data_IF_510167047208
#
_entry.id   IF_510167047208
#
_cell.length_a   1.000
_cell.length_b   1.000
_cell.length_c   1.000
_cell.angle_alpha   90.00
_cell.angle_beta   90.00
_cell.angle_gamma   90.00
#
_symmetry.space_group_name_H-M   'P 1'
#
loop_
_entity.id
_entity.type
_entity.pdbx_description
1 polymer ?
#
# COMPACT_ATOMS: atom_id res chain seq x y z
N UNK A 42 6.11 -4.24 -26.65
CA UNK A 42 4.68 -4.56 -26.92
C UNK A 42 3.90 -4.53 -25.59
N UNK A 43 2.76 -3.84 -25.62
CA UNK A 43 1.98 -3.66 -24.40
C UNK A 43 1.30 -4.96 -23.96
N UNK A 44 0.94 -5.83 -24.91
CA UNK A 44 0.18 -7.03 -24.61
C UNK A 44 1.05 -8.22 -24.23
N UNK A 45 2.32 -8.00 -23.88
CA UNK A 45 3.16 -9.10 -23.42
C UNK A 45 2.59 -9.68 -22.12
N UNK A 46 2.94 -10.94 -21.85
CA UNK A 46 2.30 -11.65 -20.75
C UNK A 46 2.58 -10.98 -19.40
N UNK A 47 3.82 -10.57 -19.15
CA UNK A 47 4.16 -10.02 -17.84
C UNK A 47 3.50 -8.66 -17.62
N UNK A 48 3.38 -7.84 -18.67
CA UNK A 48 2.66 -6.58 -18.51
C UNK A 48 1.15 -6.80 -18.45
N UNK A 49 0.63 -7.86 -19.06
CA UNK A 49 -0.75 -8.23 -18.83
C UNK A 49 -0.99 -8.55 -17.37
N UNK A 50 -0.09 -9.32 -16.76
CA UNK A 50 -0.18 -9.58 -15.33
C UNK A 50 -0.09 -8.30 -14.52
N UNK A 51 0.81 -7.40 -14.91
CA UNK A 51 0.94 -6.13 -14.19
C UNK A 51 -0.35 -5.33 -14.25
N UNK A 52 -0.99 -5.26 -15.42
CA UNK A 52 -2.23 -4.49 -15.54
C UNK A 52 -3.34 -5.14 -14.72
N UNK A 53 -3.43 -6.47 -14.76
CA UNK A 53 -4.47 -7.14 -13.98
C UNK A 53 -4.27 -6.93 -12.48
N UNK A 54 -3.02 -7.01 -12.00
CA UNK A 54 -2.77 -6.73 -10.59
C UNK A 54 -3.07 -5.27 -10.25
N UNK A 55 -2.75 -4.36 -11.17
CA UNK A 55 -3.12 -2.95 -10.99
C UNK A 55 -4.61 -2.81 -10.75
N UNK A 56 -5.42 -3.43 -11.60
CA UNK A 56 -6.87 -3.31 -11.42
C UNK A 56 -7.36 -4.04 -10.17
N UNK A 57 -6.70 -5.14 -9.79
CA UNK A 57 -7.07 -5.81 -8.57
C UNK A 57 -6.87 -4.94 -7.34
N UNK A 58 -5.70 -4.30 -7.27
CA UNK A 58 -5.45 -3.37 -6.16
C UNK A 58 -6.36 -2.15 -6.24
N UNK A 59 -6.64 -1.65 -7.44
CA UNK A 59 -7.63 -0.59 -7.61
C UNK A 59 -8.95 -0.98 -6.97
N UNK A 60 -9.45 -2.17 -7.27
CA UNK A 60 -10.74 -2.61 -6.73
C UNK A 60 -10.65 -2.73 -5.21
N UNK A 61 -9.59 -3.36 -4.71
CA UNK A 61 -9.50 -3.59 -3.28
C UNK A 61 -9.46 -2.27 -2.53
N UNK A 62 -8.66 -1.32 -3.01
CA UNK A 62 -8.55 -0.05 -2.31
C UNK A 62 -9.80 0.80 -2.44
N UNK A 63 -10.49 0.72 -3.59
CA UNK A 63 -11.78 1.41 -3.70
C UNK A 63 -12.77 0.86 -2.70
N UNK A 64 -12.82 -0.47 -2.55
CA UNK A 64 -13.69 -1.07 -1.55
C UNK A 64 -13.33 -0.58 -0.16
N UNK A 65 -12.04 -0.54 0.15
CA UNK A 65 -11.61 -0.08 1.47
C UNK A 65 -12.02 1.38 1.71
N UNK A 66 -11.83 2.24 0.72
CA UNK A 66 -12.02 3.68 0.93
C UNK A 66 -13.50 4.02 1.02
N UNK A 67 -14.34 3.40 0.18
CA UNK A 67 -15.72 3.86 0.10
C UNK A 67 -16.46 3.76 1.42
N UNK A 68 -16.00 2.89 2.33
CA UNK A 68 -16.64 2.80 3.65
C UNK A 68 -16.48 4.09 4.43
N UNK A 69 -15.28 4.70 4.37
CA UNK A 69 -15.02 5.91 5.13
C UNK A 69 -15.94 7.06 4.77
N UNK A 70 -16.52 7.05 3.56
CA UNK A 70 -17.44 8.09 3.15
C UNK A 70 -18.90 7.63 3.14
N UNK A 71 -19.16 6.32 3.07
CA UNK A 71 -20.52 5.85 3.27
C UNK A 71 -20.92 5.92 4.74
N UNK A 72 -19.94 5.82 5.64
CA UNK A 72 -20.23 5.84 7.07
C UNK A 72 -20.87 7.15 7.49
N UNK A 73 -20.33 8.28 7.02
CA UNK A 73 -20.84 9.57 7.46
C UNK A 73 -22.28 9.79 7.02
N UNK A 74 -22.73 9.08 5.99
CA UNK A 74 -24.10 9.22 5.50
C UNK A 74 -25.07 8.32 6.24
N UNK A 75 -24.60 7.23 6.85
CA UNK A 75 -25.47 6.29 7.53
C UNK A 75 -25.55 6.52 9.04
N UNK A 76 -24.57 7.21 9.63
CA UNK A 76 -24.61 7.43 11.07
C UNK A 76 -25.59 8.54 11.41
N UNK A 77 -26.25 8.39 12.55
CA UNK A 77 -27.27 9.34 12.96
C UNK A 77 -26.64 10.56 13.64
N UNK A 78 -27.39 11.66 13.62
CA UNK A 78 -26.95 12.91 14.23
C UNK A 78 -25.58 13.32 13.72
N UNK A 107 -33.06 4.11 7.74
CA UNK A 107 -32.67 4.25 9.13
C UNK A 107 -31.24 4.74 9.26
N UNK A 108 -30.94 5.40 10.38
CA UNK A 108 -29.59 5.86 10.68
C UNK A 108 -29.14 5.23 12.00
N UNK A 109 -27.85 4.92 12.07
CA UNK A 109 -27.27 4.21 13.21
C UNK A 109 -26.63 5.23 14.15
N UNK A 110 -26.93 5.10 15.45
CA UNK A 110 -26.45 6.03 16.45
C UNK A 110 -25.11 5.54 17.02
N UNK A 111 -24.07 5.71 16.21
CA UNK A 111 -22.71 5.36 16.59
C UNK A 111 -21.92 6.64 16.83
N UNK A 112 -21.25 6.72 17.98
CA UNK A 112 -20.48 7.90 18.33
C UNK A 112 -19.13 7.89 17.61
N UNK A 113 -18.27 8.86 17.95
CA UNK A 113 -16.97 8.97 17.29
C UNK A 113 -16.11 7.75 17.55
N UNK A 114 -16.11 7.23 18.77
CA UNK A 114 -15.27 6.09 19.10
C UNK A 114 -15.74 4.82 18.38
N UNK A 115 -17.06 4.59 18.34
CA UNK A 115 -17.57 3.42 17.63
C UNK A 115 -17.26 3.50 16.14
N UNK A 116 -17.40 4.68 15.55
CA UNK A 116 -17.02 4.84 14.14
C UNK A 116 -15.54 4.57 13.95
N UNK A 117 -14.70 5.10 14.85
CA UNK A 117 -13.27 4.88 14.74
C UNK A 117 -12.90 3.41 14.80
N UNK A 118 -13.52 2.67 15.73
CA UNK A 118 -13.24 1.23 15.80
C UNK A 118 -13.80 0.48 14.60
N UNK A 119 -14.98 0.85 14.10
CA UNK A 119 -15.51 0.22 12.90
C UNK A 119 -14.52 0.39 11.76
N UNK A 120 -13.92 1.57 11.64
CA UNK A 120 -12.97 1.82 10.57
C UNK A 120 -11.66 1.09 10.80
N UNK A 121 -11.18 1.07 12.04
CA UNK A 121 -9.81 0.62 12.32
C UNK A 121 -9.67 -0.86 12.63
N UNK A 122 -10.78 -1.56 12.90
CA UNK A 122 -10.67 -3.00 13.17
C UNK A 122 -10.22 -3.78 11.95
N UNK A 123 -10.24 -3.17 10.76
CA UNK A 123 -9.75 -3.85 9.57
C UNK A 123 -8.27 -4.19 9.70
N UNK A 124 -7.49 -3.26 10.22
CA UNK A 124 -6.05 -3.48 10.31
C UNK A 124 -5.66 -4.52 11.35
N UNK A 125 -6.48 -4.71 12.39
CA UNK A 125 -6.19 -5.75 13.37
C UNK A 125 -6.26 -7.15 12.76
N UNK A 126 -6.92 -7.30 11.63
CA UNK A 126 -6.91 -8.55 10.89
C UNK A 126 -5.94 -8.50 9.74
N UNK A 127 -5.76 -7.32 9.16
CA UNK A 127 -4.78 -7.13 8.10
C UNK A 127 -3.37 -7.48 8.57
N UNK A 128 -3.05 -7.20 9.84
CA UNK A 128 -1.71 -7.43 10.35
C UNK A 128 -1.41 -8.92 10.49
N UNK A 129 -2.40 -9.71 10.89
CA UNK A 129 -2.14 -11.09 11.31
C UNK A 129 -1.61 -11.92 10.16
N UNK A 130 -2.30 -11.89 9.01
CA UNK A 130 -2.04 -12.80 7.92
C UNK A 130 -0.98 -12.31 6.94
N UNK A 131 -0.08 -11.42 7.37
CA UNK A 131 0.99 -10.98 6.49
C UNK A 131 2.05 -12.06 6.31
N UNK A 132 2.68 -12.48 7.41
CA UNK A 132 3.77 -13.45 7.36
C UNK A 132 3.24 -14.82 6.92
N UNK A 133 2.13 -15.31 7.47
CA UNK A 133 1.56 -16.55 6.93
C UNK A 133 1.22 -16.46 5.46
N UNK A 134 0.70 -15.32 5.02
CA UNK A 134 0.41 -15.15 3.60
C UNK A 134 1.66 -15.25 2.75
N UNK A 135 2.73 -14.57 3.16
CA UNK A 135 3.98 -14.65 2.42
C UNK A 135 4.54 -16.06 2.38
N UNK A 136 4.50 -16.75 3.51
CA UNK A 136 5.03 -18.12 3.58
C UNK A 136 4.25 -19.04 2.66
N UNK A 137 2.92 -18.99 2.73
CA UNK A 137 2.11 -19.87 1.89
C UNK A 137 2.27 -19.50 0.42
N UNK A 138 2.42 -18.21 0.13
CA UNK A 138 2.64 -17.80 -1.25
C UNK A 138 3.95 -18.34 -1.79
N UNK A 139 5.02 -18.30 -0.99
CA UNK A 139 6.28 -18.89 -1.43
C UNK A 139 6.15 -20.39 -1.62
N UNK A 140 5.34 -21.05 -0.78
CA UNK A 140 5.20 -22.49 -0.91
C UNK A 140 4.40 -22.89 -2.15
N UNK A 141 3.26 -22.23 -2.40
CA UNK A 141 2.34 -22.68 -3.43
C UNK A 141 2.17 -21.69 -4.59
N UNK A 142 2.61 -20.45 -4.43
CA UNK A 142 2.38 -19.43 -5.42
C UNK A 142 1.30 -18.43 -5.01
N UNK A 143 1.37 -17.25 -5.62
CA UNK A 143 0.55 -16.13 -5.17
C UNK A 143 -0.77 -15.94 -5.90
N UNK A 144 -0.96 -16.62 -7.04
CA UNK A 144 -2.18 -16.37 -7.82
C UNK A 144 -3.42 -16.59 -6.98
N UNK A 145 -3.53 -17.77 -6.36
CA UNK A 145 -4.75 -18.10 -5.64
C UNK A 145 -4.91 -17.28 -4.37
N UNK A 146 -3.80 -17.03 -3.67
CA UNK A 146 -3.88 -16.20 -2.47
C UNK A 146 -4.41 -14.82 -2.81
N UNK A 147 -3.84 -14.17 -3.84
CA UNK A 147 -4.29 -12.83 -4.20
C UNK A 147 -5.73 -12.85 -4.69
N UNK A 148 -6.06 -13.77 -5.59
CA UNK A 148 -7.41 -13.80 -6.14
C UNK A 148 -8.45 -13.99 -5.06
N UNK A 149 -8.22 -14.95 -4.16
CA UNK A 149 -9.19 -15.21 -3.10
C UNK A 149 -9.18 -14.17 -2.00
N UNK A 150 -8.06 -13.50 -1.73
CA UNK A 150 -8.10 -12.39 -0.81
C UNK A 150 -8.98 -11.26 -1.33
N UNK A 151 -8.81 -10.89 -2.60
CA UNK A 151 -9.62 -9.82 -3.16
C UNK A 151 -11.08 -10.27 -3.29
N UNK A 152 -11.32 -11.53 -3.65
CA UNK A 152 -12.69 -12.02 -3.71
C UNK A 152 -13.35 -12.03 -2.34
N UNK A 153 -12.62 -12.41 -1.30
CA UNK A 153 -13.17 -12.35 0.04
C UNK A 153 -13.52 -10.93 0.45
N UNK A 154 -12.61 -9.99 0.15
CA UNK A 154 -12.91 -8.58 0.41
C UNK A 154 -14.22 -8.18 -0.27
N UNK A 155 -14.36 -8.50 -1.55
CA UNK A 155 -15.55 -8.08 -2.29
C UNK A 155 -16.81 -8.72 -1.75
N UNK A 156 -16.79 -10.03 -1.54
CA UNK A 156 -17.99 -10.74 -1.09
C UNK A 156 -18.40 -10.26 0.28
N UNK A 157 -17.44 -10.09 1.20
CA UNK A 157 -17.78 -9.60 2.52
C UNK A 157 -18.28 -8.16 2.48
N UNK A 158 -17.75 -7.35 1.56
CA UNK A 158 -18.29 -6.00 1.39
C UNK A 158 -19.74 -6.04 0.97
N UNK A 159 -20.10 -7.02 0.12
CA UNK A 159 -21.50 -7.15 -0.28
C UNK A 159 -22.44 -7.32 0.91
N UNK A 160 -21.96 -7.84 2.04
CA UNK A 160 -22.79 -8.07 3.21
C UNK A 160 -22.78 -6.90 4.20
N UNK A 161 -22.05 -5.83 3.92
CA UNK A 161 -21.96 -4.73 4.87
C UNK A 161 -23.33 -4.16 5.25
N UNK A 162 -24.26 -3.94 4.32
CA UNK A 162 -25.57 -3.42 4.73
C UNK A 162 -26.27 -4.28 5.76
N UNK A 163 -26.15 -5.61 5.65
CA UNK A 163 -26.77 -6.49 6.63
C UNK A 163 -26.04 -6.44 7.97
N UNK A 164 -24.71 -6.54 7.93
CA UNK A 164 -23.94 -6.50 9.16
C UNK A 164 -24.19 -5.22 9.94
N UNK A 165 -24.36 -4.10 9.22
CA UNK A 165 -24.72 -2.86 9.89
C UNK A 165 -26.06 -2.99 10.61
N UNK A 166 -26.98 -3.78 10.05
CA UNK A 166 -28.30 -3.93 10.66
C UNK A 166 -28.25 -4.84 11.89
N UNK A 167 -27.41 -5.88 11.88
CA UNK A 167 -27.33 -6.74 13.05
C UNK A 167 -26.77 -6.00 14.26
N UNK A 168 -25.75 -5.17 14.07
CA UNK A 168 -25.23 -4.35 15.15
C UNK A 168 -23.75 -4.11 14.99
N UNK A 169 -23.18 -3.44 15.99
CA UNK A 169 -21.77 -3.05 15.95
C UNK A 169 -20.87 -4.28 15.94
N UNK A 170 -21.17 -5.25 16.78
CA UNK A 170 -20.33 -6.42 16.91
C UNK A 170 -20.18 -7.19 15.62
N UNK A 171 -21.31 -7.55 14.99
CA UNK A 171 -21.24 -8.22 13.70
C UNK A 171 -20.49 -7.43 12.64
N UNK A 172 -20.64 -6.11 12.62
CA UNK A 172 -19.95 -5.31 11.60
C UNK A 172 -18.45 -5.26 11.87
N UNK A 173 -18.05 -5.16 13.13
CA UNK A 173 -16.62 -5.22 13.45
C UNK A 173 -16.05 -6.57 13.10
N UNK A 174 -16.81 -7.64 13.33
CA UNK A 174 -16.37 -8.97 12.93
C UNK A 174 -16.21 -9.04 11.41
N UNK A 175 -17.15 -8.45 10.68
CA UNK A 175 -17.05 -8.44 9.23
C UNK A 175 -15.80 -7.70 8.76
N UNK A 176 -15.51 -6.55 9.37
CA UNK A 176 -14.31 -5.81 9.00
C UNK A 176 -13.05 -6.60 9.33
N UNK A 177 -13.04 -7.30 10.48
CA UNK A 177 -11.88 -8.12 10.83
C UNK A 177 -11.70 -9.26 9.85
N UNK A 178 -12.80 -9.88 9.41
CA UNK A 178 -12.70 -10.92 8.39
C UNK A 178 -12.17 -10.36 7.08
N UNK A 179 -12.62 -9.16 6.70
CA UNK A 179 -12.07 -8.50 5.52
C UNK A 179 -10.56 -8.32 5.66
N UNK A 180 -10.13 -7.85 6.83
CA UNK A 180 -8.70 -7.66 7.05
C UNK A 180 -7.91 -8.94 6.95
N UNK A 181 -8.43 -10.01 7.57
CA UNK A 181 -7.75 -11.31 7.49
C UNK A 181 -7.63 -11.77 6.04
N UNK A 182 -8.71 -11.64 5.27
CA UNK A 182 -8.66 -12.04 3.88
C UNK A 182 -7.71 -11.18 3.06
N UNK A 183 -7.61 -9.89 3.39
CA UNK A 183 -6.83 -8.95 2.60
C UNK A 183 -5.36 -8.90 3.01
N UNK A 184 -4.99 -9.51 4.13
CA UNK A 184 -3.60 -9.45 4.57
C UNK A 184 -2.62 -10.13 3.64
N UNK A 185 -3.09 -11.09 2.84
CA UNK A 185 -2.17 -11.90 2.04
C UNK A 185 -1.88 -11.32 0.66
N UNK A 186 -2.60 -10.27 0.26
CA UNK A 186 -2.50 -9.79 -1.13
C UNK A 186 -1.12 -9.22 -1.45
N UNK A 187 -0.54 -8.41 -0.55
CA UNK A 187 0.73 -7.76 -0.86
C UNK A 187 1.88 -8.76 -0.86
N UNK A 188 2.10 -9.55 0.19
CA UNK A 188 3.13 -10.60 0.13
C UNK A 188 2.91 -11.58 -1.01
N UNK A 189 1.65 -11.92 -1.30
CA UNK A 189 1.37 -12.81 -2.43
C UNK A 189 1.79 -12.19 -3.75
N UNK A 190 1.53 -10.90 -3.95
CA UNK A 190 1.94 -10.24 -5.18
C UNK A 190 3.46 -10.18 -5.29
N UNK A 191 4.15 -9.94 -4.16
CA UNK A 191 5.61 -9.97 -4.20
C UNK A 191 6.14 -11.35 -4.57
N UNK A 192 5.58 -12.40 -3.97
CA UNK A 192 6.01 -13.76 -4.30
C UNK A 192 5.66 -14.13 -5.73
N UNK A 193 4.63 -13.51 -6.30
CA UNK A 193 4.26 -13.72 -7.69
C UNK A 193 5.22 -13.00 -8.63
N UNK A 194 5.68 -11.80 -8.27
CA UNK A 194 6.66 -11.11 -9.08
C UNK A 194 8.05 -11.71 -8.95
N UNK A 195 8.31 -12.45 -7.88
CA UNK A 195 9.62 -13.10 -7.74
C UNK A 195 9.85 -14.12 -8.85
N UNK A 196 8.80 -14.54 -9.56
CA UNK A 196 8.92 -15.49 -10.66
C UNK A 196 8.63 -14.88 -12.02
N UNK A 197 8.19 -13.63 -12.08
CA UNK A 197 7.73 -13.01 -13.32
C UNK A 197 8.57 -11.84 -13.79
N UNK A 198 9.18 -11.08 -12.88
CA UNK A 198 9.84 -9.83 -13.24
C UNK A 198 11.33 -10.07 -13.44
N UNK A 199 11.88 -9.81 -14.63
CA UNK A 199 13.33 -9.86 -14.80
C UNK A 199 14.02 -8.84 -13.92
N UNK A 200 15.26 -9.10 -13.51
CA UNK A 200 15.91 -8.18 -12.55
C UNK A 200 15.93 -6.73 -13.00
N UNK A 201 16.16 -6.47 -14.30
CA UNK A 201 16.25 -5.11 -14.80
C UNK A 201 14.90 -4.54 -15.22
N UNK A 202 13.80 -5.16 -14.80
CA UNK A 202 12.47 -4.63 -15.06
C UNK A 202 11.58 -4.66 -13.84
N UNK A 203 12.10 -4.96 -12.65
CA UNK A 203 11.27 -4.99 -11.45
C UNK A 203 10.68 -3.63 -11.14
N UNK A 204 11.46 -2.56 -11.35
CA UNK A 204 10.98 -1.23 -10.99
C UNK A 204 9.76 -0.82 -11.79
N UNK A 205 9.73 -1.12 -13.09
CA UNK A 205 8.57 -0.78 -13.90
C UNK A 205 7.37 -1.63 -13.51
N UNK A 206 7.55 -2.94 -13.41
CA UNK A 206 6.42 -3.85 -13.21
C UNK A 206 5.79 -3.64 -11.84
N UNK A 207 6.60 -3.58 -10.78
CA UNK A 207 6.04 -3.43 -9.45
C UNK A 207 5.37 -2.07 -9.28
N UNK A 208 5.96 -1.02 -9.87
CA UNK A 208 5.33 0.29 -9.81
C UNK A 208 3.98 0.28 -10.51
N UNK A 209 3.90 -0.32 -11.69
CA UNK A 209 2.62 -0.39 -12.40
C UNK A 209 1.62 -1.22 -11.61
N UNK A 210 2.09 -2.26 -10.92
CA UNK A 210 1.19 -3.10 -10.13
C UNK A 210 0.62 -2.34 -8.94
N UNK A 211 1.46 -1.58 -8.25
CA UNK A 211 1.05 -0.98 -6.98
C UNK A 211 0.48 0.42 -7.13
N UNK A 212 0.58 1.05 -8.31
CA UNK A 212 -0.12 2.31 -8.53
C UNK A 212 -1.64 2.13 -8.54
N UNK A 213 -2.10 0.89 -8.63
CA UNK A 213 -3.53 0.64 -8.62
C UNK A 213 -4.20 1.09 -7.35
N UNK A 214 -3.52 0.97 -6.22
CA UNK A 214 -4.11 1.43 -4.96
C UNK A 214 -4.36 2.92 -4.98
N UNK A 215 -3.40 3.70 -5.46
CA UNK A 215 -3.57 5.14 -5.55
C UNK A 215 -4.71 5.50 -6.49
N UNK A 216 -4.74 4.91 -7.69
CA UNK A 216 -5.83 5.25 -8.60
C UNK A 216 -7.18 4.78 -8.06
N UNK A 217 -7.20 3.68 -7.32
CA UNK A 217 -8.45 3.22 -6.72
C UNK A 217 -8.98 4.18 -5.69
N UNK A 218 -8.10 4.70 -4.83
CA UNK A 218 -8.55 5.72 -3.89
C UNK A 218 -9.05 6.96 -4.63
N UNK A 219 -8.32 7.38 -5.67
CA UNK A 219 -8.71 8.58 -6.41
C UNK A 219 -10.11 8.42 -7.00
N UNK A 220 -10.39 7.27 -7.59
CA UNK A 220 -11.69 7.09 -8.25
C UNK A 220 -12.78 6.81 -7.22
N UNK A 221 -12.44 6.18 -6.10
CA UNK A 221 -13.47 5.81 -5.13
C UNK A 221 -13.95 7.03 -4.35
N UNK A 222 -13.06 7.97 -4.04
CA UNK A 222 -13.47 9.10 -3.20
C UNK A 222 -14.66 9.86 -3.77
N UNK A 223 -14.63 10.35 -5.02
CA UNK A 223 -15.79 11.10 -5.54
C UNK A 223 -16.95 10.25 -6.00
N UNK A 224 -16.65 9.09 -6.61
CA UNK A 224 -17.71 8.28 -7.22
C UNK A 224 -18.66 7.73 -6.16
N UNK A 225 -18.13 7.34 -5.00
CA UNK A 225 -19.00 6.86 -3.94
C UNK A 225 -19.93 7.96 -3.43
N UNK A 226 -19.43 9.20 -3.32
CA UNK A 226 -20.29 10.30 -2.95
C UNK A 226 -21.37 10.56 -3.99
N UNK A 227 -21.01 10.47 -5.26
CA UNK A 227 -22.00 10.63 -6.32
C UNK A 227 -23.07 9.55 -6.20
N UNK A 228 -22.65 8.31 -5.97
CA UNK A 228 -23.61 7.21 -5.85
C UNK A 228 -24.54 7.47 -4.67
N UNK A 229 -24.00 7.88 -3.52
CA UNK A 229 -24.84 8.20 -2.38
C UNK A 229 -25.80 9.33 -2.69
N UNK A 230 -25.39 10.29 -3.52
CA UNK A 230 -26.29 11.38 -3.91
C UNK A 230 -27.43 10.88 -4.78
N UNK A 231 -27.14 10.00 -5.74
CA UNK A 231 -28.16 9.52 -6.65
C UNK A 231 -28.81 8.22 -6.21
N UNK A 232 -28.22 7.50 -5.26
CA UNK A 232 -28.75 6.21 -4.82
C UNK A 232 -28.55 6.04 -3.32
N UNK A 233 -29.21 5.04 -2.76
CA UNK A 233 -28.99 4.71 -1.36
C UNK A 233 -27.56 4.23 -1.15
N UNK A 234 -27.06 4.43 0.07
CA UNK A 234 -25.65 4.16 0.34
C UNK A 234 -25.29 2.67 0.17
N UNK A 235 -26.28 1.78 0.19
CA UNK A 235 -26.00 0.36 0.00
C UNK A 235 -25.48 0.07 -1.40
N UNK A 236 -25.92 0.86 -2.39
CA UNK A 236 -25.51 0.62 -3.76
C UNK A 236 -24.02 0.84 -3.97
N UNK A 237 -23.36 1.64 -3.13
CA UNK A 237 -21.91 1.76 -3.22
C UNK A 237 -21.27 0.40 -2.99
N UNK A 238 -21.64 -0.25 -1.89
CA UNK A 238 -21.10 -1.58 -1.60
C UNK A 238 -21.49 -2.57 -2.68
N UNK A 239 -22.74 -2.54 -3.13
CA UNK A 239 -23.17 -3.49 -4.15
C UNK A 239 -22.35 -3.33 -5.43
N UNK A 240 -22.21 -2.09 -5.91
CA UNK A 240 -21.49 -1.82 -7.15
C UNK A 240 -20.03 -2.26 -7.06
N UNK A 241 -19.33 -1.83 -6.01
CA UNK A 241 -17.91 -2.19 -5.94
C UNK A 241 -17.71 -3.67 -5.68
N UNK A 242 -18.59 -4.28 -4.87
CA UNK A 242 -18.46 -5.72 -4.62
C UNK A 242 -18.67 -6.54 -5.87
N UNK A 243 -19.68 -6.20 -6.68
CA UNK A 243 -19.92 -6.97 -7.89
C UNK A 243 -18.81 -6.73 -8.92
N UNK A 244 -18.25 -5.52 -8.98
CA UNK A 244 -17.07 -5.32 -9.82
C UNK A 244 -15.92 -6.20 -9.33
N UNK A 245 -15.83 -6.41 -8.02
CA UNK A 245 -14.79 -7.29 -7.50
C UNK A 245 -14.92 -8.71 -8.05
N UNK A 246 -16.13 -9.24 -8.10
CA UNK A 246 -16.34 -10.59 -8.63
C UNK A 246 -16.08 -10.62 -10.13
N UNK A 247 -16.51 -9.59 -10.85
CA UNK A 247 -16.24 -9.55 -12.29
C UNK A 247 -14.76 -9.45 -12.59
N UNK A 248 -13.96 -8.85 -11.69
CA UNK A 248 -12.51 -8.88 -11.87
C UNK A 248 -11.93 -10.23 -11.49
N UNK A 249 -12.45 -10.85 -10.44
CA UNK A 249 -11.95 -12.16 -10.04
C UNK A 249 -12.13 -13.17 -11.17
N UNK A 250 -13.23 -13.05 -11.93
CA UNK A 250 -13.45 -13.98 -13.03
C UNK A 250 -12.37 -13.85 -14.09
N UNK A 251 -11.86 -12.63 -14.31
CA UNK A 251 -10.74 -12.46 -15.23
C UNK A 251 -9.43 -12.94 -14.63
N UNK A 252 -9.22 -12.70 -13.34
CA UNK A 252 -7.99 -13.13 -12.69
C UNK A 252 -7.86 -14.65 -12.73
N UNK A 253 -8.96 -15.36 -12.49
CA UNK A 253 -8.92 -16.82 -12.52
C UNK A 253 -8.55 -17.30 -13.91
N UNK A 254 -8.96 -16.56 -14.94
CA UNK A 254 -8.88 -17.05 -16.31
C UNK A 254 -7.55 -16.73 -16.96
N UNK A 255 -7.05 -15.50 -16.78
CA UNK A 255 -5.98 -14.99 -17.63
C UNK A 255 -4.58 -15.08 -17.02
N UNK A 256 -4.44 -15.50 -15.77
CA UNK A 256 -3.17 -15.36 -15.07
C UNK A 256 -2.72 -16.72 -14.52
N UNK A 257 -1.40 -16.87 -14.41
CA UNK A 257 -0.78 -18.04 -13.81
C UNK A 257 0.34 -17.58 -12.88
N UNK A 258 0.68 -18.45 -11.91
CA UNK A 258 1.61 -18.03 -10.86
C UNK A 258 3.07 -18.07 -11.31
N UNK A 259 3.38 -18.75 -12.41
CA UNK A 259 4.74 -18.77 -12.95
C UNK A 259 4.67 -18.82 -14.47
N UNK A 260 5.70 -18.32 -15.16
CA UNK A 260 5.69 -18.36 -16.63
C UNK A 260 5.62 -19.77 -17.18
N UNK A 261 6.21 -20.75 -16.51
CA UNK A 261 6.15 -22.13 -17.00
C UNK A 261 4.72 -22.65 -16.99
N UNK A 262 3.87 -22.14 -16.11
CA UNK A 262 2.49 -22.57 -16.00
C UNK A 262 1.55 -21.79 -16.90
N UNK A 263 2.04 -20.73 -17.57
CA UNK A 263 1.16 -19.87 -18.35
C UNK A 263 0.70 -20.59 -19.61
N UNK A 264 -0.55 -20.35 -20.01
CA UNK A 264 -1.14 -21.08 -21.11
C UNK A 264 -0.87 -20.42 -22.46
N UNK A 265 -0.68 -19.10 -22.47
CA UNK A 265 -0.56 -18.34 -23.71
C UNK A 265 0.81 -17.70 -23.91
N UNK A 266 1.72 -17.80 -22.93
CA UNK A 266 3.01 -17.13 -23.05
C UNK A 266 3.77 -17.66 -24.26
N UNK A 267 4.37 -16.74 -25.01
CA UNK A 267 5.17 -17.13 -26.16
C UNK A 267 6.45 -17.80 -25.70
N UNK A 268 7.02 -18.64 -26.58
CA UNK A 268 8.19 -19.42 -26.21
C UNK A 268 9.37 -18.51 -25.86
N UNK A 269 9.65 -17.53 -26.71
CA UNK A 269 10.81 -16.67 -26.48
C UNK A 269 10.65 -15.78 -25.26
N UNK A 270 9.43 -15.34 -24.94
CA UNK A 270 9.24 -14.56 -23.72
C UNK A 270 9.52 -15.40 -22.48
N UNK A 271 9.03 -16.65 -22.46
CA UNK A 271 9.34 -17.54 -21.36
C UNK A 271 10.84 -17.76 -21.24
N UNK A 272 11.51 -17.98 -22.37
CA UNK A 272 12.95 -18.18 -22.33
C UNK A 272 13.65 -16.94 -21.79
N UNK A 273 13.22 -15.75 -22.22
CA UNK A 273 13.82 -14.52 -21.75
C UNK A 273 13.67 -14.36 -20.24
N UNK A 274 12.45 -14.54 -19.73
CA UNK A 274 12.22 -14.37 -18.29
C UNK A 274 13.04 -15.38 -17.50
N UNK A 275 12.98 -16.66 -17.90
CA UNK A 275 13.68 -17.69 -17.14
C UNK A 275 15.19 -17.47 -17.18
N UNK A 276 15.72 -17.04 -18.33
CA UNK A 276 17.14 -16.76 -18.41
C UNK A 276 17.53 -15.59 -17.53
N UNK A 277 16.69 -14.56 -17.47
CA UNK A 277 16.98 -13.42 -16.61
C UNK A 277 16.97 -13.80 -15.14
N UNK A 278 16.04 -14.67 -14.73
CA UNK A 278 15.94 -15.09 -13.34
C UNK A 278 16.79 -16.31 -13.02
N UNK A 279 17.62 -16.78 -13.96
CA UNK A 279 18.23 -18.10 -13.81
C UNK A 279 19.12 -18.20 -12.59
N UNK A 280 19.94 -17.19 -12.32
CA UNK A 280 20.97 -17.28 -11.30
C UNK A 280 20.61 -16.53 -10.02
N UNK A 281 19.34 -16.16 -9.84
CA UNK A 281 18.89 -15.49 -8.63
C UNK A 281 17.95 -16.34 -7.77
N UNK A 282 17.29 -17.33 -8.35
CA UNK A 282 16.40 -18.18 -7.57
C UNK A 282 17.21 -19.12 -6.68
N UNK A 283 16.58 -19.54 -5.59
CA UNK A 283 17.28 -20.31 -4.56
C UNK A 283 17.19 -21.81 -4.82
N UNK A 284 18.30 -22.49 -4.58
CA UNK A 284 18.36 -23.95 -4.61
C UNK A 284 18.04 -24.59 -3.26
N UNK A 285 17.76 -23.78 -2.23
CA UNK A 285 17.55 -24.31 -0.89
C UNK A 285 16.23 -25.05 -0.78
N UNK A 286 16.17 -25.98 0.17
CA UNK A 286 14.98 -26.80 0.38
C UNK A 286 13.98 -26.20 1.35
N UNK A 287 14.43 -25.33 2.27
CA UNK A 287 13.57 -24.80 3.30
C UNK A 287 13.92 -23.34 3.55
N UNK A 288 12.96 -22.62 4.13
CA UNK A 288 13.15 -21.17 4.35
C UNK A 288 14.25 -20.96 5.37
N UNK A 289 15.18 -20.03 5.15
CA UNK A 289 16.20 -19.70 6.17
C UNK A 289 15.70 -18.67 7.17
N UNK A 290 14.88 -19.12 8.13
CA UNK A 290 14.29 -18.20 9.09
C UNK A 290 15.35 -17.45 9.88
N UNK A 291 16.35 -18.16 10.40
CA UNK A 291 17.35 -17.55 11.27
C UNK A 291 18.16 -16.51 10.49
N UNK A 292 18.70 -16.83 9.32
CA UNK A 292 19.36 -15.78 8.53
C UNK A 292 18.47 -14.59 8.23
N UNK A 293 17.19 -14.85 7.91
CA UNK A 293 16.28 -13.76 7.59
C UNK A 293 16.14 -12.81 8.78
N UNK A 294 15.90 -13.37 9.97
CA UNK A 294 15.74 -12.55 11.16
C UNK A 294 17.06 -11.95 11.65
N UNK A 295 18.19 -12.51 11.23
CA UNK A 295 19.50 -12.03 11.65
C UNK A 295 20.10 -11.00 10.70
N UNK A 296 19.58 -10.92 9.48
CA UNK A 296 20.18 -10.05 8.46
C UNK A 296 19.88 -8.58 8.78
N UNK A 297 20.91 -7.75 8.71
CA UNK A 297 20.77 -6.31 8.93
C UNK A 297 20.11 -5.63 7.74
N UNK A 298 20.38 -6.06 6.51
CA UNK A 298 19.70 -5.44 5.36
C UNK A 298 18.19 -5.54 5.41
N UNK A 299 17.63 -6.60 5.98
CA UNK A 299 16.18 -6.68 6.12
C UNK A 299 15.66 -5.68 7.15
N UNK A 300 16.37 -5.54 8.27
CA UNK A 300 15.95 -4.57 9.27
C UNK A 300 16.09 -3.15 8.75
N UNK A 301 17.01 -2.91 7.81
CA UNK A 301 17.04 -1.60 7.16
C UNK A 301 15.74 -1.31 6.43
N UNK A 302 15.23 -2.30 5.68
CA UNK A 302 13.96 -2.12 4.98
C UNK A 302 12.83 -1.96 5.98
N UNK A 303 12.88 -2.71 7.09
CA UNK A 303 11.81 -2.61 8.10
C UNK A 303 11.79 -1.21 8.69
N UNK A 304 12.97 -0.66 9.02
CA UNK A 304 13.04 0.67 9.59
C UNK A 304 12.59 1.71 8.58
N UNK A 305 12.89 1.51 7.30
CA UNK A 305 12.43 2.45 6.29
C UNK A 305 10.90 2.40 6.16
N UNK A 306 10.34 1.20 6.14
CA UNK A 306 8.90 1.06 5.90
C UNK A 306 8.09 1.57 7.08
N UNK A 307 8.55 1.31 8.31
CA UNK A 307 7.85 1.83 9.47
C UNK A 307 7.81 3.35 9.45
N UNK A 308 8.96 3.99 9.17
CA UNK A 308 9.00 5.44 9.10
C UNK A 308 8.12 5.97 7.99
N UNK A 309 8.13 5.33 6.83
CA UNK A 309 7.30 5.78 5.72
C UNK A 309 5.82 5.70 6.08
N UNK A 310 5.40 4.59 6.68
CA UNK A 310 3.99 4.43 7.04
C UNK A 310 3.59 5.42 8.13
N UNK A 311 4.45 5.68 9.11
CA UNK A 311 4.14 6.71 10.10
C UNK A 311 3.98 8.07 9.43
N UNK A 312 4.93 8.44 8.56
CA UNK A 312 4.88 9.75 7.91
C UNK A 312 3.61 9.91 7.10
N UNK A 313 3.21 8.87 6.37
CA UNK A 313 2.06 9.02 5.50
C UNK A 313 0.74 8.83 6.22
N UNK A 314 0.70 8.06 7.31
CA UNK A 314 -0.46 8.15 8.18
C UNK A 314 -0.64 9.57 8.68
N UNK A 315 0.43 10.20 9.14
CA UNK A 315 0.34 11.61 9.50
C UNK A 315 -0.20 12.44 8.33
N UNK A 316 0.48 12.39 7.19
CA UNK A 316 0.14 13.24 6.06
C UNK A 316 -1.32 13.09 5.64
N UNK A 317 -1.86 11.88 5.66
CA UNK A 317 -3.16 11.61 5.07
C UNK A 317 -4.28 11.47 6.09
N UNK A 318 -3.99 11.51 7.39
CA UNK A 318 -5.06 11.50 8.38
C UNK A 318 -4.98 12.70 9.30
N UNK A 319 -3.81 12.97 9.87
CA UNK A 319 -3.69 14.05 10.84
C UNK A 319 -3.71 15.41 10.17
N UNK A 320 -2.96 15.55 9.08
CA UNK A 320 -2.93 16.84 8.39
C UNK A 320 -4.31 17.25 7.87
N UNK A 321 -5.10 16.36 7.25
CA UNK A 321 -6.49 16.72 6.98
C UNK A 321 -7.26 17.06 8.25
N UNK A 322 -6.99 16.37 9.36
CA UNK A 322 -7.64 16.72 10.62
C UNK A 322 -7.14 18.05 11.14
N UNK A 323 -5.85 18.35 10.93
CA UNK A 323 -5.33 19.67 11.28
C UNK A 323 -6.05 20.76 10.50
N UNK A 324 -6.25 20.54 9.20
CA UNK A 324 -6.99 21.52 8.40
C UNK A 324 -8.43 21.63 8.86
N UNK A 325 -9.04 20.51 9.25
CA UNK A 325 -10.43 20.51 9.71
C UNK A 325 -10.59 21.31 11.00
N UNK A 326 -9.71 21.09 11.97
CA UNK A 326 -9.92 21.62 13.31
C UNK A 326 -9.27 22.98 13.54
N UNK A 327 -8.07 23.19 13.02
CA UNK A 327 -7.37 24.46 13.24
C UNK A 327 -7.71 25.48 12.16
N UNK A 328 -7.62 25.09 10.90
CA UNK A 328 -7.89 26.00 9.79
C UNK A 328 -9.36 26.04 9.40
N UNK A 329 -10.18 25.10 9.89
CA UNK A 329 -11.61 25.08 9.61
C UNK A 329 -11.89 25.00 8.12
N UNK A 330 -11.10 24.21 7.39
CA UNK A 330 -11.23 24.13 5.94
C UNK A 330 -12.17 23.03 5.47
N UNK A 331 -12.34 21.96 6.26
CA UNK A 331 -13.27 20.88 5.91
C UNK A 331 -12.93 20.27 4.55
N UNK A 332 -11.67 19.86 4.37
CA UNK A 332 -11.25 19.26 3.11
C UNK A 332 -11.99 17.96 2.86
N UNK A 333 -12.35 17.23 3.92
CA UNK A 333 -13.02 15.95 3.76
C UNK A 333 -14.32 16.09 2.98
N UNK A 334 -15.00 17.23 3.12
CA UNK A 334 -16.27 17.43 2.44
C UNK A 334 -16.10 17.82 0.98
N UNK A 335 -14.98 18.46 0.63
CA UNK A 335 -14.79 18.90 -0.75
C UNK A 335 -14.67 17.73 -1.70
N UNK A 336 -14.00 16.66 -1.29
CA UNK A 336 -13.88 15.46 -2.11
C UNK A 336 -12.76 15.51 -3.13
N UNK A 337 -12.93 16.29 -4.19
CA UNK A 337 -11.95 16.30 -5.28
C UNK A 337 -10.59 16.78 -4.79
N UNK A 338 -10.56 17.84 -3.98
CA UNK A 338 -9.29 18.30 -3.43
C UNK A 338 -8.65 17.25 -2.52
N UNK A 339 -9.45 16.34 -1.97
CA UNK A 339 -8.89 15.26 -1.16
C UNK A 339 -8.24 14.18 -2.02
N UNK A 340 -8.78 13.95 -3.22
CA UNK A 340 -8.23 12.93 -4.11
C UNK A 340 -7.01 13.41 -4.87
N UNK A 341 -6.79 14.72 -4.94
CA UNK A 341 -5.66 15.26 -5.69
C UNK A 341 -4.31 14.68 -5.26
N UNK A 342 -3.98 14.63 -3.96
CA UNK A 342 -2.69 14.02 -3.58
C UNK A 342 -2.55 12.58 -4.02
N UNK A 343 -3.63 11.80 -4.01
CA UNK A 343 -3.53 10.42 -4.46
C UNK A 343 -3.31 10.34 -5.97
N UNK A 344 -3.93 11.23 -6.74
CA UNK A 344 -3.64 11.29 -8.18
C UNK A 344 -2.18 11.63 -8.43
N UNK A 345 -1.65 12.62 -7.72
CA UNK A 345 -0.24 12.94 -7.85
C UNK A 345 0.65 11.77 -7.47
N UNK A 346 0.30 11.06 -6.41
CA UNK A 346 1.08 9.91 -5.99
C UNK A 346 1.05 8.81 -7.05
N UNK A 347 -0.11 8.57 -7.66
CA UNK A 347 -0.20 7.58 -8.73
C UNK A 347 0.73 7.94 -9.88
N UNK A 348 0.62 9.18 -10.37
CA UNK A 348 1.43 9.58 -11.51
C UNK A 348 2.92 9.50 -11.20
N UNK A 349 3.30 10.00 -10.02
CA UNK A 349 4.71 9.96 -9.64
C UNK A 349 5.19 8.53 -9.44
N UNK A 350 4.32 7.66 -8.92
CA UNK A 350 4.68 6.26 -8.77
C UNK A 350 5.08 5.67 -10.11
N UNK A 351 4.22 5.82 -11.11
CA UNK A 351 4.50 5.23 -12.42
C UNK A 351 5.78 5.83 -12.99
N UNK A 352 5.89 7.17 -12.99
CA UNK A 352 7.02 7.79 -13.67
C UNK A 352 8.34 7.54 -12.94
N UNK A 353 8.33 7.46 -11.61
CA UNK A 353 9.55 7.17 -10.88
C UNK A 353 9.96 5.71 -10.98
N UNK A 354 9.01 4.79 -11.17
CA UNK A 354 9.39 3.44 -11.54
C UNK A 354 10.06 3.40 -12.89
N UNK A 355 9.47 4.09 -13.87
CA UNK A 355 10.05 4.13 -15.21
C UNK A 355 11.47 4.69 -15.18
N UNK A 356 11.65 5.86 -14.57
CA UNK A 356 12.96 6.49 -14.53
C UNK A 356 13.96 5.65 -13.72
N UNK A 357 13.49 5.05 -12.62
CA UNK A 357 14.37 4.23 -11.82
C UNK A 357 14.86 3.01 -12.58
N UNK A 358 14.01 2.42 -13.41
CA UNK A 358 14.45 1.29 -14.22
C UNK A 358 15.39 1.73 -15.33
N UNK A 359 15.12 2.89 -15.94
CA UNK A 359 16.02 3.40 -16.98
C UNK A 359 17.41 3.66 -16.42
N UNK A 360 17.49 4.22 -15.20
CA UNK A 360 18.80 4.48 -14.60
C UNK A 360 19.61 3.20 -14.48
N UNK A 361 19.00 2.11 -14.06
CA UNK A 361 19.70 0.84 -13.91
C UNK A 361 20.04 0.23 -15.26
N UNK A 362 19.13 0.34 -16.23
CA UNK A 362 19.31 -0.36 -17.50
C UNK A 362 20.31 0.35 -18.40
N UNK A 363 20.07 1.62 -18.73
CA UNK A 363 20.83 2.29 -19.76
C UNK A 363 22.05 3.03 -19.23
N UNK A 364 21.89 3.78 -18.15
CA UNK A 364 22.99 4.55 -17.57
C UNK A 364 23.87 3.73 -16.66
N UNK A 365 23.51 2.47 -16.39
CA UNK A 365 24.35 1.55 -15.64
C UNK A 365 24.63 2.07 -14.24
N UNK A 366 23.59 2.54 -13.55
CA UNK A 366 23.70 2.83 -12.13
C UNK A 366 23.58 1.56 -11.31
N UNK A 367 24.32 1.49 -10.22
CA UNK A 367 24.19 0.35 -9.31
C UNK A 367 22.81 0.35 -8.69
N UNK A 368 22.26 -0.84 -8.48
CA UNK A 368 20.92 -0.95 -7.92
C UNK A 368 20.85 -0.31 -6.55
N UNK A 369 21.85 -0.54 -5.70
CA UNK A 369 21.86 0.06 -4.38
C UNK A 369 21.84 1.57 -4.46
N UNK A 370 22.59 2.15 -5.40
CA UNK A 370 22.60 3.59 -5.55
C UNK A 370 21.22 4.12 -5.92
N UNK A 371 20.52 3.43 -6.83
CA UNK A 371 19.19 3.88 -7.23
C UNK A 371 18.23 3.78 -6.05
N UNK A 372 18.29 2.68 -5.29
CA UNK A 372 17.44 2.57 -4.10
C UNK A 372 17.73 3.69 -3.12
N UNK A 373 19.01 3.98 -2.87
CA UNK A 373 19.35 5.03 -1.94
C UNK A 373 18.80 6.38 -2.41
N UNK A 374 19.02 6.70 -3.68
CA UNK A 374 18.60 8.01 -4.19
C UNK A 374 17.09 8.15 -4.11
N UNK A 375 16.35 7.15 -4.59
CA UNK A 375 14.90 7.28 -4.63
C UNK A 375 14.29 7.23 -3.23
N UNK A 376 14.83 6.40 -2.33
CA UNK A 376 14.35 6.40 -0.96
C UNK A 376 14.62 7.73 -0.27
N UNK A 377 15.83 8.28 -0.45
CA UNK A 377 16.15 9.55 0.16
C UNK A 377 15.19 10.64 -0.33
N UNK A 378 14.96 10.69 -1.64
CA UNK A 378 13.98 11.64 -2.16
C UNK A 378 12.63 11.40 -1.50
N UNK A 379 12.03 10.24 -1.74
CA UNK A 379 10.66 9.99 -1.36
C UNK A 379 10.41 10.01 0.13
N UNK A 380 11.47 10.01 0.96
CA UNK A 380 11.30 10.10 2.40
C UNK A 380 11.65 11.48 2.94
N UNK A 381 12.84 12.01 2.63
CA UNK A 381 13.25 13.29 3.19
C UNK A 381 12.45 14.44 2.58
N UNK A 382 12.16 14.39 1.28
CA UNK A 382 11.47 15.48 0.64
C UNK A 382 10.14 15.78 1.27
N UNK A 383 9.31 14.74 1.48
CA UNK A 383 8.05 14.96 2.19
C UNK A 383 8.22 15.51 3.59
N UNK A 384 9.33 15.22 4.26
CA UNK A 384 9.52 15.72 5.63
C UNK A 384 9.55 17.23 5.66
N UNK A 385 10.25 17.85 4.70
CA UNK A 385 10.37 19.31 4.69
C UNK A 385 9.00 19.95 4.51
N UNK A 386 8.20 19.44 3.57
CA UNK A 386 6.88 20.03 3.35
C UNK A 386 5.94 19.75 4.52
N UNK A 387 6.05 18.57 5.14
CA UNK A 387 5.22 18.29 6.30
C UNK A 387 5.54 19.23 7.44
N UNK A 388 6.84 19.51 7.67
CA UNK A 388 7.22 20.47 8.70
C UNK A 388 6.71 21.85 8.34
N UNK A 389 6.86 22.26 7.08
CA UNK A 389 6.38 23.58 6.67
C UNK A 389 4.88 23.72 6.87
N UNK A 390 4.14 22.62 6.73
CA UNK A 390 2.69 22.69 6.88
C UNK A 390 2.28 23.20 8.26
N UNK A 391 3.15 23.10 9.26
CA UNK A 391 2.85 23.62 10.58
C UNK A 391 3.10 25.11 10.75
N UNK A 392 3.82 25.72 9.80
CA UNK A 392 4.14 27.14 9.87
C UNK A 392 3.31 27.99 8.92
N UNK A 393 2.48 27.38 8.07
CA UNK A 393 1.81 28.14 7.02
C UNK A 393 0.82 29.15 7.60
N UNK A 394 0.28 28.91 8.79
CA UNK A 394 -0.65 29.86 9.37
C UNK A 394 -2.06 29.66 8.85
N UNK A 395 -2.76 30.76 8.63
CA UNK A 395 -4.19 30.70 8.32
C UNK A 395 -4.46 30.32 6.87
N UNK A 396 -3.46 30.35 6.00
CA UNK A 396 -3.67 30.09 4.57
C UNK A 396 -3.77 28.59 4.35
N UNK A 397 -5.01 28.09 4.25
CA UNK A 397 -5.22 26.66 4.02
C UNK A 397 -4.92 26.25 2.59
N UNK A 398 -4.89 27.20 1.65
CA UNK A 398 -4.58 26.85 0.27
C UNK A 398 -3.17 26.29 0.16
N UNK A 399 -2.20 26.93 0.81
CA UNK A 399 -0.86 26.39 0.79
C UNK A 399 -0.72 25.14 1.65
N UNK A 400 -1.60 24.95 2.63
CA UNK A 400 -1.65 23.67 3.33
C UNK A 400 -2.03 22.55 2.37
N UNK A 401 -3.05 22.78 1.54
CA UNK A 401 -3.43 21.80 0.53
C UNK A 401 -2.28 21.58 -0.44
N UNK A 402 -1.60 22.68 -0.84
CA UNK A 402 -0.48 22.55 -1.76
C UNK A 402 0.64 21.69 -1.18
N UNK A 403 0.98 21.91 0.10
CA UNK A 403 2.00 21.11 0.75
C UNK A 403 1.56 19.66 0.88
N UNK A 404 0.30 19.42 1.23
CA UNK A 404 -0.19 18.04 1.29
C UNK A 404 0.00 17.36 -0.06
N UNK A 405 -0.42 18.02 -1.13
CA UNK A 405 -0.32 17.43 -2.46
C UNK A 405 1.14 17.18 -2.85
N UNK A 406 2.01 18.14 -2.57
CA UNK A 406 3.41 17.99 -2.96
C UNK A 406 4.07 16.87 -2.18
N UNK A 407 3.79 16.77 -0.88
CA UNK A 407 4.35 15.69 -0.09
C UNK A 407 3.87 14.33 -0.58
N UNK A 408 2.56 14.20 -0.80
CA UNK A 408 2.05 12.91 -1.27
C UNK A 408 2.55 12.57 -2.66
N UNK A 409 2.84 13.59 -3.49
CA UNK A 409 3.41 13.32 -4.81
C UNK A 409 4.85 12.84 -4.69
N UNK A 410 5.68 13.54 -3.91
CA UNK A 410 7.04 13.09 -3.70
C UNK A 410 7.08 11.72 -3.05
N UNK A 411 5.98 11.32 -2.40
CA UNK A 411 5.89 10.00 -1.82
C UNK A 411 5.98 8.86 -2.82
N UNK A 412 5.83 9.15 -4.12
CA UNK A 412 5.80 8.08 -5.10
C UNK A 412 7.15 7.43 -5.32
N UNK A 413 8.24 8.13 -5.01
CA UNK A 413 9.57 7.59 -5.26
C UNK A 413 9.82 6.35 -4.41
N UNK A 414 9.11 6.20 -3.30
CA UNK A 414 9.29 5.01 -2.47
C UNK A 414 8.76 3.75 -3.14
N UNK A 415 8.02 3.86 -4.24
CA UNK A 415 7.60 2.68 -4.99
C UNK A 415 8.73 2.05 -5.77
N UNK A 416 9.79 2.80 -6.05
CA UNK A 416 11.01 2.25 -6.61
C UNK A 416 12.15 2.26 -5.59
N UNK A 417 11.95 2.89 -4.44
CA UNK A 417 12.93 2.84 -3.37
C UNK A 417 12.81 1.59 -2.54
N UNK A 418 12.76 1.74 -1.22
CA UNK A 418 12.79 0.58 -0.33
C UNK A 418 11.65 -0.40 -0.59
N UNK A 419 10.53 0.07 -1.16
CA UNK A 419 9.37 -0.80 -1.31
C UNK A 419 9.64 -2.01 -2.19
N UNK A 420 10.68 -1.95 -3.03
CA UNK A 420 11.02 -3.06 -3.92
C UNK A 420 12.23 -3.83 -3.44
N UNK A 421 12.96 -3.32 -2.45
CA UNK A 421 14.24 -3.90 -2.07
C UNK A 421 14.11 -5.32 -1.54
N UNK A 422 12.90 -5.74 -1.16
CA UNK A 422 12.71 -7.12 -0.70
C UNK A 422 13.09 -8.11 -1.81
N UNK A 423 12.68 -7.83 -3.05
CA UNK A 423 13.10 -8.67 -4.16
C UNK A 423 14.59 -8.55 -4.41
N UNK A 424 15.16 -7.36 -4.21
CA UNK A 424 16.57 -7.15 -4.49
C UNK A 424 17.46 -7.99 -3.59
N UNK A 425 17.15 -8.03 -2.29
CA UNK A 425 18.05 -8.72 -1.37
C UNK A 425 17.78 -10.23 -1.33
N UNK A 426 16.55 -10.66 -1.56
CA UNK A 426 16.25 -12.09 -1.53
C UNK A 426 15.01 -12.39 -2.37
N UNK A 427 15.13 -12.47 -3.69
CA UNK A 427 13.94 -12.64 -4.53
C UNK A 427 13.16 -13.91 -4.21
N UNK A 428 13.84 -15.00 -3.87
CA UNK A 428 13.15 -16.26 -3.66
C UNK A 428 12.27 -16.24 -2.40
N UNK A 429 12.52 -15.33 -1.47
CA UNK A 429 11.73 -15.21 -0.24
C UNK A 429 11.12 -13.83 -0.10
N UNK A 430 10.89 -13.13 -1.21
CA UNK A 430 10.34 -11.78 -1.13
C UNK A 430 8.96 -11.78 -0.48
N UNK A 431 8.18 -12.83 -0.67
CA UNK A 431 6.89 -12.89 -0.01
C UNK A 431 7.01 -12.84 1.50
N UNK A 432 7.89 -13.66 2.07
CA UNK A 432 8.09 -13.68 3.51
C UNK A 432 8.67 -12.36 3.98
N UNK A 433 9.63 -11.81 3.23
CA UNK A 433 10.26 -10.56 3.65
C UNK A 433 9.25 -9.41 3.67
N UNK A 434 8.40 -9.32 2.65
CA UNK A 434 7.37 -8.29 2.64
C UNK A 434 6.32 -8.56 3.71
N UNK A 435 6.05 -9.83 4.01
CA UNK A 435 5.16 -10.13 5.11
C UNK A 435 5.68 -9.58 6.43
N UNK A 436 6.96 -9.80 6.70
CA UNK A 436 7.56 -9.27 7.93
C UNK A 436 7.52 -7.75 7.91
N UNK A 437 7.88 -7.15 6.78
CA UNK A 437 7.93 -5.69 6.71
C UNK A 437 6.56 -5.08 6.93
N UNK A 438 5.51 -5.66 6.34
CA UNK A 438 4.16 -5.15 6.57
C UNK A 438 3.71 -5.41 8.00
N UNK A 439 4.03 -6.57 8.57
CA UNK A 439 3.68 -6.82 9.96
C UNK A 439 4.26 -5.74 10.87
N UNK A 440 5.46 -5.26 10.57
CA UNK A 440 6.02 -4.16 11.37
C UNK A 440 5.48 -2.79 10.97
N UNK A 441 5.20 -2.57 9.69
CA UNK A 441 4.85 -1.24 9.21
C UNK A 441 3.36 -0.92 9.30
N UNK A 442 2.52 -1.90 9.64
CA UNK A 442 1.10 -1.60 9.85
C UNK A 442 0.81 -1.11 11.27
N UNK A 443 1.78 -1.21 12.17
CA UNK A 443 1.60 -0.79 13.57
C UNK A 443 1.31 0.71 13.63
N UNK A 444 2.03 1.56 12.89
CA UNK A 444 1.74 3.00 12.97
C UNK A 444 0.30 3.35 12.68
N UNK A 445 -0.33 2.70 11.70
CA UNK A 445 -1.71 3.02 11.38
C UNK A 445 -2.70 2.74 12.48
N UNK A 446 -2.27 2.06 13.54
CA UNK A 446 -3.11 1.80 14.71
C UNK A 446 -2.55 2.37 16.00
N UNK A 447 -1.29 2.82 16.02
CA UNK A 447 -0.76 3.47 17.20
C UNK A 447 -0.87 4.98 17.09
N UNK A 448 -0.93 5.53 15.86
CA UNK A 448 -1.00 6.96 15.69
C UNK A 448 -2.21 7.65 16.28
N UNK A 449 -3.39 7.04 16.21
CA UNK A 449 -4.57 7.70 16.80
C UNK A 449 -4.36 8.10 18.26
N UNK A 450 -3.92 7.16 19.10
CA UNK A 450 -3.76 7.47 20.52
C UNK A 450 -2.61 8.46 20.74
N UNK A 451 -1.53 8.34 19.96
CA UNK A 451 -0.42 9.27 20.10
C UNK A 451 -0.88 10.69 19.80
N UNK A 452 -1.61 10.87 18.70
CA UNK A 452 -2.12 12.20 18.36
C UNK A 452 -3.10 12.70 19.41
N UNK A 453 -3.97 11.79 19.89
CA UNK A 453 -4.93 12.19 20.91
C UNK A 453 -4.24 12.68 22.17
N UNK A 454 -3.12 12.06 22.55
CA UNK A 454 -2.40 12.45 23.76
C UNK A 454 -1.45 13.61 23.54
N UNK A 455 -1.05 13.88 22.30
CA UNK A 455 -0.09 14.94 22.02
C UNK A 455 -0.76 16.30 21.80
N UNK A 456 -2.07 16.34 21.64
CA UNK A 456 -2.76 17.60 21.40
C UNK A 456 -3.90 17.78 22.39
N UNK A 457 -3.61 17.82 23.70
CA UNK A 457 -4.69 18.05 24.67
C UNK A 457 -5.37 19.39 24.54
N UNK A 458 -4.62 20.46 24.28
CA UNK A 458 -5.20 21.79 24.13
C UNK A 458 -5.64 22.09 22.71
N UNK A 459 -5.20 21.30 21.73
CA UNK A 459 -5.60 21.48 20.34
C UNK A 459 -5.27 22.89 19.85
N UNK A 460 -3.97 23.21 19.90
CA UNK A 460 -3.48 24.50 19.43
C UNK A 460 -2.33 24.26 18.46
N UNK A 461 -1.91 25.35 17.81
CA UNK A 461 -0.96 25.24 16.70
C UNK A 461 0.35 24.61 17.16
N UNK A 462 0.80 24.96 18.38
CA UNK A 462 2.06 24.43 18.85
C UNK A 462 2.08 22.92 19.00
N UNK A 463 0.97 22.34 19.48
CA UNK A 463 0.90 20.90 19.66
C UNK A 463 0.95 20.18 18.32
N UNK A 464 0.24 20.70 17.32
CA UNK A 464 0.31 20.11 15.98
C UNK A 464 1.69 20.28 15.39
N UNK A 465 2.35 21.41 15.66
CA UNK A 465 3.72 21.60 15.21
C UNK A 465 4.63 20.53 15.82
N UNK A 466 4.43 20.24 17.12
CA UNK A 466 5.22 19.18 17.75
C UNK A 466 4.95 17.83 17.10
N UNK A 467 3.68 17.55 16.77
CA UNK A 467 3.35 16.29 16.12
C UNK A 467 4.08 16.18 14.78
N UNK A 468 4.06 17.25 14.00
CA UNK A 468 4.76 17.24 12.71
C UNK A 468 6.27 17.11 12.90
N UNK A 469 6.82 17.76 13.94
CA UNK A 469 8.23 17.59 14.23
C UNK A 469 8.57 16.13 14.50
N UNK A 470 7.73 15.46 15.29
CA UNK A 470 7.98 14.06 15.60
C UNK A 470 7.93 13.21 14.34
N UNK A 471 6.92 13.44 13.50
CA UNK A 471 6.79 12.67 12.27
C UNK A 471 8.00 12.89 11.35
N UNK A 472 8.43 14.13 11.20
CA UNK A 472 9.56 14.43 10.34
C UNK A 472 10.85 13.81 10.90
N UNK A 473 11.03 13.86 12.22
CA UNK A 473 12.21 13.25 12.82
C UNK A 473 12.24 11.76 12.56
N UNK A 474 11.11 11.08 12.74
CA UNK A 474 11.05 9.64 12.48
C UNK A 474 11.36 9.37 11.01
N UNK A 475 10.79 10.17 10.10
CA UNK A 475 11.02 9.96 8.68
C UNK A 475 12.49 10.10 8.33
N UNK A 476 13.14 11.15 8.83
CA UNK A 476 14.53 11.40 8.50
C UNK A 476 15.42 10.32 9.09
N UNK A 477 15.13 9.88 10.32
CA UNK A 477 15.92 8.81 10.92
C UNK A 477 15.80 7.53 10.10
N UNK A 478 14.57 7.19 9.68
CA UNK A 478 14.41 6.01 8.85
C UNK A 478 15.16 6.12 7.54
N UNK A 479 15.10 7.28 6.91
CA UNK A 479 15.81 7.47 5.64
C UNK A 479 17.31 7.31 5.81
N UNK A 480 17.86 7.89 6.87
CA UNK A 480 19.30 7.78 7.12
C UNK A 480 19.69 6.34 7.41
N UNK A 481 18.89 5.64 8.22
CA UNK A 481 19.21 4.26 8.54
C UNK A 481 19.19 3.39 7.30
N UNK A 482 18.17 3.57 6.44
CA UNK A 482 18.11 2.79 5.21
C UNK A 482 19.30 3.11 4.31
N UNK A 483 19.63 4.40 4.18
CA UNK A 483 20.77 4.78 3.35
C UNK A 483 22.06 4.12 3.86
N UNK A 484 22.21 4.03 5.17
CA UNK A 484 23.44 3.47 5.73
C UNK A 484 23.51 1.96 5.56
N UNK A 485 22.40 1.24 5.83
CA UNK A 485 22.44 -0.21 5.95
C UNK A 485 21.70 -0.96 4.86
N UNK A 486 21.29 -0.30 3.78
CA UNK A 486 20.59 -1.00 2.71
C UNK A 486 21.58 -1.74 1.80
N UNK A 487 21.05 -2.71 1.06
CA UNK A 487 21.83 -3.47 0.08
C UNK A 487 20.99 -3.69 -1.17
N UNK A 488 21.66 -3.96 -2.28
CA UNK A 488 21.00 -4.10 -3.56
C UNK A 488 21.42 -5.31 -4.36
N UNK A 489 21.98 -6.32 -3.71
CA UNK A 489 22.38 -7.56 -4.37
C UNK A 489 21.91 -8.74 -3.53
N UNK A 490 21.69 -9.87 -4.20
CA UNK A 490 21.13 -11.03 -3.52
C UNK A 490 22.09 -11.49 -2.44
N UNK A 491 21.56 -11.65 -1.22
CA UNK A 491 22.37 -12.10 -0.10
C UNK A 491 22.71 -13.58 -0.26
N UNK A 492 23.89 -13.97 0.22
CA UNK A 492 24.35 -15.34 0.04
C UNK A 492 23.42 -16.33 0.74
N UNK A 493 22.78 -15.93 1.84
CA UNK A 493 21.90 -16.85 2.55
C UNK A 493 20.60 -17.11 1.80
N UNK A 494 20.33 -16.35 0.74
CA UNK A 494 19.13 -16.57 -0.07
C UNK A 494 19.38 -17.45 -1.29
N UNK A 495 20.65 -17.76 -1.60
CA UNK A 495 20.97 -18.52 -2.80
C UNK A 495 21.11 -20.03 -2.51
N UNK A 496 21.97 -20.40 -1.58
CA UNK A 496 22.27 -21.79 -1.31
C UNK A 496 22.29 -22.03 0.19
N UNK A 497 22.08 -23.30 0.55
CA UNK A 497 22.09 -23.70 1.96
C UNK A 497 23.44 -23.39 2.60
#
# INVERSE_FOLDING_TARGET
>A
MDYKDDDDKRSPVRDLARNDGEESTDRTPLLPGAPRAEAAPVCCSARYNLAILAFFGFFIVYALRVNLAVALVDMVDSNTTLEDNRTSKACPEHSAPIKVHHNQTGKKYQWDAETQGWILGSFFYGYIITQIPGGYVASKIGGKMLLGFGILGTAVLTLFTPIAADLGVGPLIVLRALEGLGEGVTFPAMHAMWSSWAPPLERSKLLSISYAGAQLGTVISLPLSGIICYYMNWTYVFYFFGTIGIFWFLLWIWLVSDTPQKHKRISHYEKEYILSSLRNQLSSQKSVPWVPILKSLPLWAIVVAHFSYNWTFYTLLTLLPTYMKEILRFNVQENGFLSSLPYLGSWLCMILSGQAADNLRAKWNFSTLCVRRIFSLIGMIGPAVFLVAAGFIGCDYSLAVAFLTISTTLGGFCSSGFSINHLDIAPSYAGILLGITNTFATIPGMVGPVIAKSLTPDNTVGEWQTVFYIAAAINVFGAIFFTLFAKGEVQNWALNDHHGHRH
#
